data_IF_109614641603
#
_entry.id   IF_109614641603
#
_cell.length_a   1.000
_cell.length_b   1.000
_cell.length_c   1.000
_cell.angle_alpha   90.00
_cell.angle_beta   90.00
_cell.angle_gamma   90.00
#
_symmetry.space_group_name_H-M   'P 1'
#
loop_
_entity.id
_entity.type
_entity.pdbx_description
1 polymer ?
#
# COMPACT_ATOMS: atom_id res chain seq x y z
N UNK A 1 -17.19 28.80 23.54
CA UNK A 1 -17.66 27.64 22.63
C UNK A 1 -16.38 27.02 22.29
N UNK A 2 -15.97 25.74 22.68
CA UNK A 2 -14.68 24.47 21.89
C UNK A 2 -15.59 24.50 20.45
N UNK A 3 -14.21 24.97 19.52
CA UNK A 3 -13.90 24.87 17.79
C UNK A 3 -14.13 23.23 17.91
N UNK A 4 -15.34 22.73 17.17
CA UNK A 4 -15.35 21.48 16.92
C UNK A 4 -14.56 21.47 15.40
N UNK A 5 -13.49 20.84 14.70
CA UNK A 5 -12.81 20.28 14.29
C UNK A 5 -13.44 19.23 13.46
N UNK A 6 -13.78 19.14 12.23
CA UNK A 6 -14.36 18.07 11.59
C UNK A 6 -13.66 17.35 10.20
N UNK A 7 -13.23 15.91 10.29
CA UNK A 7 -12.89 15.54 9.50
C UNK A 7 -13.63 13.96 8.81
N UNK A 8 -14.03 14.35 7.72
CA UNK A 8 -14.39 13.02 6.68
C UNK A 8 -12.96 12.28 6.68
N UNK A 9 -13.32 10.57 6.59
CA UNK A 9 -12.27 10.02 6.56
C UNK A 9 -12.99 9.28 5.32
N UNK A 10 -12.72 9.10 4.13
CA UNK A 10 -13.54 7.61 2.88
C UNK A 10 -12.50 7.07 3.05
N UNK A 11 -13.25 5.55 2.83
CA UNK A 11 -12.19 4.47 2.75
C UNK A 11 -11.90 4.24 1.63
N UNK A 12 -10.57 4.60 0.84
CA UNK A 12 -10.63 4.21 -0.64
C UNK A 12 -10.85 2.35 -0.98
N UNK A 13 -10.64 1.72 0.13
CA UNK A 13 -10.78 0.26 -0.35
C UNK A 13 -11.46 -0.34 0.70
N UNK A 14 -12.71 -0.96 0.53
CA UNK A 14 -13.61 -1.30 1.18
C UNK A 14 -14.01 -2.89 1.46
N UNK A 15 -13.16 -3.76 0.68
CA UNK A 15 -13.49 -5.09 1.04
C UNK A 15 -11.96 -5.40 2.02
N UNK A 16 -10.79 -4.36 2.41
CA UNK A 16 -9.86 -4.43 2.80
C UNK A 16 -10.10 -4.50 4.17
N UNK A 17 -10.19 -4.98 5.16
CA UNK A 17 -10.85 -4.16 6.72
C UNK A 17 -9.31 -3.42 7.02
N UNK A 18 -8.26 -3.65 6.36
CA UNK A 18 -7.09 -3.13 7.46
C UNK A 18 -6.85 -1.32 7.47
N UNK A 19 -7.81 -1.48 5.93
CA UNK A 19 -8.18 0.27 5.80
C UNK A 19 -9.23 0.88 6.86
N UNK A 20 -10.42 -0.25 6.96
CA UNK A 20 -11.11 0.75 8.22
C UNK A 20 -10.22 0.58 9.73
N UNK A 21 -9.79 -0.17 9.83
CA UNK A 21 -8.72 -0.38 11.16
C UNK A 21 -7.94 1.06 11.14
N UNK A 22 -6.96 1.25 10.18
CA UNK A 22 -6.44 2.08 10.28
C UNK A 22 -7.12 3.73 10.51
N UNK A 23 -8.22 3.55 10.12
CA UNK A 23 -8.74 4.72 10.41
C UNK A 23 -9.48 4.32 11.97
N UNK A 24 -10.48 3.62 12.24
CA UNK A 24 -10.63 3.55 13.69
C UNK A 24 -9.94 3.71 14.56
N UNK A 25 -8.43 3.03 14.36
CA UNK A 25 -7.22 3.13 15.55
C UNK A 25 -6.72 4.72 15.16
N UNK A 26 -6.82 5.45 14.01
CA UNK A 26 -6.71 7.06 13.96
C UNK A 26 -7.74 7.52 15.25
N UNK A 27 -8.96 7.53 14.90
CA UNK A 27 -10.20 8.13 15.70
C UNK A 27 -9.93 7.54 16.74
N UNK A 28 -9.79 6.42 17.11
CA UNK A 28 -9.59 6.36 18.42
C UNK A 28 -8.30 7.23 19.62
N UNK A 29 -7.28 7.16 18.90
CA UNK A 29 -6.11 7.91 19.25
C UNK A 29 -6.05 9.26 19.45
N UNK A 30 -7.19 10.14 18.57
CA UNK A 30 -7.28 11.09 18.88
C UNK A 30 -8.26 11.54 20.08
N UNK A 31 -9.10 10.81 20.01
CA UNK A 31 -10.10 10.72 21.08
C UNK A 31 -9.44 10.47 22.64
N UNK A 32 -8.65 10.13 22.48
CA UNK A 32 -7.74 9.87 23.44
C UNK A 32 -7.07 10.66 24.02
N UNK A 33 -6.14 11.63 23.23
CA UNK A 33 -5.93 13.19 23.44
C UNK A 33 -6.91 13.91 23.51
N UNK A 34 -6.99 13.99 25.40
CA UNK A 34 -7.75 15.15 25.47
C UNK A 34 -7.27 16.67 25.27
N UNK A 35 -7.83 17.54 24.22
CA UNK A 35 -7.36 18.62 24.18
C UNK A 35 -8.86 19.91 24.61
N UNK A 36 -8.62 21.00 24.80
CA UNK A 36 -9.68 22.25 24.53
C UNK A 36 -10.41 21.79 23.07
N UNK A 37 -9.34 21.52 22.22
CA UNK A 37 -10.82 21.13 20.75
C UNK A 37 -10.86 20.09 20.68
N UNK A 38 -12.21 19.72 20.28
CA UNK A 38 -12.64 18.79 20.19
C UNK A 38 -12.28 18.14 18.61
N UNK A 39 -12.14 16.93 18.10
CA UNK A 39 -12.19 16.90 17.09
C UNK A 39 -13.10 15.38 16.70
N UNK A 40 -13.61 15.80 15.56
CA UNK A 40 -14.57 14.46 15.26
C UNK A 40 -14.33 14.04 13.82
N UNK A 41 -14.11 12.58 13.84
CA UNK A 41 -13.84 12.07 12.99
C UNK A 41 -15.26 11.18 12.53
N UNK A 42 -15.31 11.34 11.10
CA UNK A 42 -16.42 10.72 10.64
C UNK A 42 -15.56 9.81 9.85
N UNK A 43 -15.80 8.18 9.48
CA UNK A 43 -15.32 7.24 8.92
C UNK A 43 -16.73 7.56 7.83
N UNK A 44 -16.24 6.75 6.77
CA UNK A 44 -17.55 5.94 5.69
C UNK A 44 -16.67 5.47 4.40
N UNK A 45 -17.45 4.56 3.62
CA UNK A 45 -16.97 4.03 2.72
C UNK A 45 -16.98 5.14 1.19
N UNK A 46 -16.95 4.25 0.26
CA UNK A 46 -17.11 5.51 -0.99
C UNK A 46 -18.76 5.49 -1.50
N UNK A 47 -19.35 4.07 -0.54
CA UNK A 47 -20.93 4.28 -1.11
C UNK A 47 -21.79 5.15 -0.17
N UNK A 48 -21.33 5.41 1.10
CA UNK A 48 -21.80 6.38 2.10
C UNK A 48 -21.37 7.87 2.00
N UNK A 49 -20.47 8.13 1.51
CA UNK A 49 -19.92 9.44 1.01
C UNK A 49 -20.64 9.37 -0.18
N UNK A 50 -21.29 8.56 -1.26
CA UNK A 50 -21.58 9.33 -2.82
C UNK A 50 -22.98 9.54 -1.91
N UNK A 51 -23.62 8.76 -1.12
CA UNK A 51 -25.32 8.76 -0.89
C UNK A 51 -25.10 9.92 0.17
N UNK A 52 -24.32 10.72 0.61
CA UNK A 52 -24.66 11.64 1.97
C UNK A 52 -23.98 12.94 1.82
N UNK A 53 -22.80 13.11 0.36
CA UNK A 53 -22.33 14.29 0.61
C UNK A 53 -21.77 14.78 -1.56
N UNK A 54 -22.52 13.93 -1.74
CA UNK A 54 -22.52 13.50 -3.53
C UNK A 54 -23.64 13.59 -3.95
N UNK A 55 -24.70 13.60 -3.50
CA UNK A 55 -26.14 13.66 -4.35
C UNK A 55 -26.60 12.18 -4.24
N UNK A 56 -26.02 11.06 -4.51
CA UNK A 56 -26.01 9.40 -4.47
C UNK A 56 -25.11 9.49 -6.04
N UNK A 57 -24.18 10.58 -6.72
CA UNK A 57 -23.64 10.28 -7.42
C UNK A 57 -22.66 9.38 -6.95
N UNK A 58 -22.15 8.10 -7.60
CA UNK A 58 -21.64 7.10 -7.27
C UNK A 58 -19.78 7.82 -7.35
N UNK A 59 -19.05 7.43 -6.55
CA UNK A 59 -17.83 7.73 -6.52
C UNK A 59 -17.12 6.33 -6.48
N UNK A 60 -15.58 6.40 -6.74
CA UNK A 60 -14.74 5.51 -7.22
C UNK A 60 -13.38 5.56 -6.33
N UNK A 61 -12.42 5.09 -5.72
CA UNK A 61 -11.24 5.15 -5.19
C UNK A 61 -10.48 6.44 -5.97
N UNK A 62 -10.62 6.27 -7.49
CA UNK A 62 -9.80 7.47 -8.22
C UNK A 62 -10.65 8.53 -8.28
N UNK A 63 -11.55 9.05 -7.26
CA UNK A 63 -12.23 10.19 -7.52
C UNK A 63 -11.09 11.15 -6.38
N UNK A 64 -10.93 10.12 -5.24
CA UNK A 64 -10.88 10.57 -3.82
C UNK A 64 -9.57 11.94 -3.90
N UNK A 65 -9.05 11.83 -4.64
CA UNK A 65 -7.70 12.67 -4.24
C UNK A 65 -8.20 13.71 -5.40
N UNK A 66 -8.98 14.03 -6.05
CA UNK A 66 -9.49 15.03 -6.53
C UNK A 66 -10.76 15.77 -5.57
N UNK A 67 -11.28 14.64 -4.65
CA UNK A 67 -12.17 15.34 -3.66
C UNK A 67 -11.72 16.34 -2.91
N UNK A 68 -10.16 15.29 -2.28
CA UNK A 68 -9.53 16.26 -1.53
C UNK A 68 -8.81 17.20 -1.97
N UNK A 69 -8.25 17.34 -3.18
CA UNK A 69 -7.65 18.63 -3.58
C UNK A 69 -8.97 19.92 -3.34
N UNK A 70 -10.55 19.75 -3.91
CA UNK A 70 -11.60 20.23 -3.83
C UNK A 70 -11.75 20.50 -2.55
N UNK A 71 -10.88 20.24 -1.17
CA UNK A 71 -11.33 19.98 0.22
C UNK A 71 -12.93 19.64 0.29
N UNK A 72 -13.22 18.62 -0.33
CA UNK A 72 -15.13 17.75 -0.07
C UNK A 72 -14.56 16.15 1.44
N UNK A 73 -13.05 16.34 0.94
CA UNK A 73 -12.71 14.89 1.96
C UNK A 73 -11.50 15.63 2.84
N UNK A 74 -11.67 15.21 4.06
CA UNK A 74 -10.62 15.67 4.81
C UNK A 74 -8.91 14.37 4.70
N UNK A 75 -9.57 13.58 4.63
CA UNK A 75 -8.57 12.25 4.90
C UNK A 75 -8.79 11.21 4.50
N UNK A 76 -8.14 10.52 3.95
CA UNK A 76 -7.81 9.00 3.52
C UNK A 76 -6.75 7.96 3.63
N UNK A 77 -6.94 6.84 3.23
CA UNK A 77 -5.27 6.44 3.05
C UNK A 77 -5.37 6.05 1.78
N UNK A 78 -3.85 6.28 1.01
CA UNK A 78 -4.22 6.18 -0.14
C UNK A 78 -2.65 5.31 -0.72
N UNK A 79 -3.10 4.47 -1.69
CA UNK A 79 -1.77 4.07 -2.26
C UNK A 79 -0.80 5.10 -3.04
N UNK A 80 1.10 4.38 -2.53
CA UNK A 80 1.85 5.28 -2.20
C UNK A 80 2.48 5.31 -4.36
N UNK A 81 1.16 4.35 -5.05
CA UNK A 81 1.49 4.21 -6.31
C UNK A 81 0.96 5.29 -7.09
N UNK A 82 -0.35 5.44 -6.42
CA UNK A 82 -1.20 6.59 -6.90
C UNK A 82 -0.42 8.18 -6.95
N UNK A 83 -0.10 8.03 -5.75
CA UNK A 83 0.73 9.72 -5.27
C UNK A 83 1.67 9.59 -6.43
N UNK A 84 1.99 8.65 -6.55
CA UNK A 84 4.06 8.43 -7.44
C UNK A 84 3.48 8.73 -8.90
N UNK A 85 2.34 7.79 -9.42
CA UNK A 85 1.84 8.41 -10.44
C UNK A 85 0.87 9.77 -11.35
N UNK A 86 0.44 10.55 -9.98
CA UNK A 86 0.26 11.52 -9.91
C UNK A 86 1.07 13.09 -9.83
N UNK A 87 1.11 12.96 -9.13
CA UNK A 87 2.42 14.05 -8.14
C UNK A 87 3.79 13.50 -8.05
N UNK A 88 4.20 12.81 -7.56
CA UNK A 88 5.47 12.45 -7.28
C UNK A 88 6.24 11.00 -7.23
N UNK A 89 6.96 10.96 -8.13
CA UNK A 89 7.80 9.68 -8.63
C UNK A 89 8.57 8.99 -8.06
N UNK A 90 9.39 9.96 -7.23
CA UNK A 90 10.06 9.26 -6.17
C UNK A 90 9.16 8.19 -5.70
N UNK A 91 8.45 8.14 -4.67
CA UNK A 91 7.40 7.06 -4.46
C UNK A 91 7.39 5.48 -4.88
N UNK A 92 7.73 5.62 -6.25
CA UNK A 92 7.96 4.33 -7.17
C UNK A 92 9.33 3.66 -6.89
N UNK A 93 10.12 4.77 -6.20
CA UNK A 93 11.63 4.02 -6.09
C UNK A 93 11.17 2.61 -4.47
N UNK A 94 10.12 2.73 -3.91
CA UNK A 94 9.81 1.66 -3.04
C UNK A 94 9.61 0.41 -3.51
N UNK A 95 8.78 0.59 -4.67
CA UNK A 95 8.64 -1.05 -5.29
C UNK A 95 9.55 -1.68 -6.16
N UNK A 96 10.97 -0.86 -5.87
CA UNK A 96 11.73 -1.91 -6.74
C UNK A 96 12.07 -2.89 -6.01
N UNK A 97 12.73 -3.87 -7.04
CA UNK A 97 12.27 -5.52 -6.38
C UNK A 97 13.42 -5.64 -5.32
N UNK A 98 12.93 -6.31 -4.55
CA UNK A 98 13.81 -6.40 -3.11
C UNK A 98 15.06 -5.35 -2.83
N UNK A 99 14.38 -4.28 -2.75
CA UNK A 99 15.11 -2.89 -2.59
C UNK A 99 14.53 -2.89 -0.51
N UNK A 100 13.63 -3.29 0.03
CA UNK A 100 13.41 -3.40 1.29
C UNK A 100 13.64 -4.94 1.52
N UNK A 101 14.95 -4.86 2.86
CA UNK A 101 15.46 -6.33 3.63
C UNK A 101 13.97 -6.83 4.36
N UNK A 102 13.75 -5.85 5.32
CA UNK A 102 12.63 -6.63 5.77
C UNK A 102 11.69 -5.66 6.63
N UNK A 103 10.79 -5.78 7.07
CA UNK A 103 9.84 -4.18 7.59
C UNK A 103 10.44 -3.74 8.81
N UNK A 104 11.63 -4.14 9.20
CA UNK A 104 12.81 -3.44 10.29
C UNK A 104 13.46 -2.40 9.30
N UNK A 105 13.75 -2.87 8.69
CA UNK A 105 14.65 -1.93 7.13
C UNK A 105 13.52 -0.79 6.35
N UNK A 106 11.93 -1.00 6.47
CA UNK A 106 11.03 -0.75 5.50
C UNK A 106 10.88 0.65 6.96
N UNK A 107 10.63 0.11 8.15
CA UNK A 107 10.70 1.11 8.84
C UNK A 107 11.27 1.96 9.32
N UNK A 108 12.40 1.71 9.11
CA UNK A 108 13.72 2.77 9.02
C UNK A 108 13.50 3.80 8.14
N UNK A 109 13.52 3.17 7.52
CA UNK A 109 13.22 4.33 6.16
C UNK A 109 12.05 5.22 6.27
N UNK A 110 11.20 5.42 6.49
CA UNK A 110 9.70 5.42 6.79
C UNK A 110 9.65 6.43 7.60
N UNK A 111 10.22 6.29 9.06
CA UNK A 111 10.55 6.53 9.89
C UNK A 111 11.50 7.93 9.88
N UNK A 112 12.55 7.93 9.16
CA UNK A 112 14.00 8.60 8.70
C UNK A 112 13.61 10.00 7.75
N UNK A 113 14.25 10.79 7.86
CA UNK A 113 14.49 12.30 6.62
C UNK A 113 14.31 11.66 5.33
N UNK A 114 14.25 10.11 5.10
CA UNK A 114 14.00 9.86 3.88
C UNK A 114 12.66 9.87 3.49
N UNK A 115 11.54 9.13 4.31
CA UNK A 115 10.49 8.81 4.28
C UNK A 115 9.62 10.16 4.51
N UNK A 116 10.38 10.71 5.43
CA UNK A 116 9.43 12.49 5.52
C UNK A 116 9.59 13.10 4.21
N UNK A 117 11.14 13.25 3.81
CA UNK A 117 11.32 14.12 3.00
C UNK A 117 10.23 14.03 1.39
N UNK A 118 10.16 12.50 1.19
CA UNK A 118 9.18 12.11 -0.04
C UNK A 118 7.78 12.83 0.33
N UNK A 119 6.89 12.84 1.53
CA UNK A 119 5.84 12.92 2.21
C UNK A 119 6.39 14.63 1.94
N UNK A 120 6.95 15.24 2.32
CA UNK A 120 7.11 16.72 1.96
C UNK A 120 7.20 17.17 0.59
N UNK A 121 7.55 16.43 -0.05
CA UNK A 121 7.52 16.53 -1.82
C UNK A 121 6.37 16.55 -2.08
N UNK A 122 5.69 15.39 -1.66
CA UNK A 122 4.04 15.52 -2.18
C UNK A 122 2.69 16.38 -1.72
N UNK A 123 3.62 17.05 -0.72
CA UNK A 123 2.97 18.91 -0.27
C UNK A 123 3.61 19.91 -1.03
N UNK A 124 4.65 19.50 -1.72
CA UNK A 124 5.16 20.46 -2.28
C UNK A 124 4.56 20.88 -3.64
N UNK A 125 4.35 19.06 -4.61
CA UNK A 125 3.38 19.51 -5.53
C UNK A 125 2.12 19.21 -6.12
N UNK A 126 1.66 19.49 -4.72
CA UNK A 126 0.20 18.91 -4.69
C UNK A 126 -0.77 19.86 -3.53
N UNK A 127 -2.58 19.78 -3.32
CA UNK A 127 -3.19 20.51 -2.34
C UNK A 127 -3.12 18.99 -1.41
N UNK A 128 -2.01 17.98 -1.54
CA UNK A 128 -1.99 16.72 -0.44
C UNK A 128 -1.27 16.74 0.72
N UNK A 129 -1.12 16.30 1.72
CA UNK A 129 -0.12 16.33 2.39
C UNK A 129 -0.33 14.91 3.32
N UNK A 130 1.20 14.15 3.13
CA UNK A 130 1.30 12.64 3.85
C UNK A 130 1.68 13.03 5.22
N UNK A 131 0.76 12.08 5.59
CA UNK A 131 0.67 11.79 7.51
C UNK A 131 2.00 11.01 7.94
N UNK A 132 2.06 9.80 7.56
CA UNK A 132 2.97 8.33 7.64
C UNK A 132 2.71 7.80 6.64
N UNK A 133 3.79 6.54 6.67
CA UNK A 133 2.94 5.29 5.75
C UNK A 133 2.21 4.38 6.38
N UNK A 134 1.64 3.34 5.93
CA UNK A 134 1.09 2.24 6.18
C UNK A 134 1.27 1.11 4.72
N UNK A 135 0.46 0.04 5.49
CA UNK A 135 0.83 -1.37 4.59
C UNK A 135 -0.84 -1.21 3.72
N UNK A 136 -0.57 -1.65 2.86
CA UNK A 136 -1.33 -2.33 1.52
C UNK A 136 -1.09 -3.85 1.80
N UNK A 137 -0.99 -4.69 2.95
CA UNK A 137 -0.91 -6.36 3.10
C UNK A 137 0.65 -6.69 2.99
N UNK A 138 1.70 -5.61 3.21
CA UNK A 138 2.80 -5.69 3.54
C UNK A 138 4.02 -6.10 2.07
N UNK A 139 4.58 -7.16 2.24
CA UNK A 139 5.39 -7.73 1.25
C UNK A 139 4.55 -9.02 -0.03
N UNK A 140 5.44 -8.65 -1.12
CA UNK A 140 4.32 -9.07 -2.03
C UNK A 140 5.09 -10.33 -2.42
N UNK A 141 4.20 -11.52 -2.70
CA UNK A 141 4.34 -12.85 -3.32
C UNK A 141 3.61 -12.91 -4.55
N UNK A 142 4.44 -14.27 -5.08
CA UNK A 142 3.63 -14.49 -6.21
C UNK A 142 3.03 -15.69 -6.34
N UNK A 143 1.57 -15.94 -6.87
CA UNK A 143 0.86 -17.14 -6.44
C UNK A 143 0.48 -17.49 -7.53
N UNK A 144 0.07 -19.01 -8.03
CA UNK A 144 -0.13 -20.25 -8.90
C UNK A 144 -1.53 -20.34 -8.68
N UNK A 145 -2.20 -20.95 -9.73
CA UNK A 145 -3.06 -21.28 -9.86
C UNK A 145 -2.83 -23.18 -10.11
N UNK A 146 -1.41 -23.28 -9.92
CA UNK A 146 -1.20 -24.82 -10.34
C UNK A 146 -0.52 -25.22 -8.84
N UNK A 147 0.55 -26.22 -8.64
CA UNK A 147 1.60 -26.59 -7.91
C UNK A 147 2.96 -26.18 -8.59
N UNK A 148 3.61 -25.65 -7.65
CA UNK A 148 4.70 -25.54 -8.30
C UNK A 148 5.77 -25.14 -7.04
N UNK A 149 6.64 -25.93 -7.41
CA UNK A 149 8.04 -25.60 -6.12
C UNK A 149 9.21 -24.56 -6.47
N UNK A 150 8.99 -24.12 -7.62
CA UNK A 150 10.19 -23.04 -7.49
C UNK A 150 9.28 -21.93 -8.53
N UNK A 151 9.98 -20.46 -8.49
CA UNK A 151 9.42 -19.78 -9.23
C UNK A 151 9.52 -20.14 -10.61
N UNK A 152 11.13 -20.45 -10.93
CA UNK A 152 11.32 -20.73 -12.78
C UNK A 152 9.94 -21.46 -13.24
N UNK A 153 9.46 -22.36 -12.68
CA UNK A 153 7.99 -23.14 -13.47
C UNK A 153 6.94 -22.33 -14.18
N UNK A 154 7.11 -21.14 -13.64
CA UNK A 154 6.24 -19.73 -14.15
C UNK A 154 6.79 -19.17 -15.13
N UNK A 155 7.90 -19.74 -15.58
CA UNK A 155 8.46 -18.89 -16.55
C UNK A 155 7.66 -19.34 -18.06
N UNK A 156 7.63 -17.36 -18.68
CA UNK A 156 6.80 -17.70 -20.14
C UNK A 156 5.09 -17.67 -19.63
N UNK A 157 4.85 -17.65 -18.15
CA UNK A 157 3.42 -17.68 -18.35
C UNK A 157 2.73 -16.07 -17.66
N UNK A 158 1.24 -15.82 -18.50
CA UNK A 158 1.10 -15.11 -18.19
C UNK A 158 0.46 -14.89 -16.67
N UNK A 159 0.66 -13.46 -15.75
CA UNK A 159 0.42 -13.46 -14.25
C UNK A 159 -0.04 -12.19 -14.50
N UNK A 160 -0.91 -12.00 -13.47
CA UNK A 160 -1.42 -10.58 -12.87
C UNK A 160 -0.93 -9.89 -12.56
N UNK A 161 -0.15 -8.78 -12.46
CA UNK A 161 0.19 -7.29 -12.17
C UNK A 161 -0.65 -6.21 -12.40
N UNK A 162 -0.09 -5.05 -11.19
CA UNK A 162 -1.00 -3.65 -11.54
C UNK A 162 -0.05 -3.15 -12.35
N UNK A 163 -0.53 -1.84 -12.56
CA UNK A 163 -0.13 -0.71 -13.80
C UNK A 163 1.06 -0.01 -13.12
N UNK A 164 1.31 -0.47 -12.17
CA UNK A 164 2.79 0.29 -11.85
C UNK A 164 4.37 -0.34 -12.79
N UNK A 165 4.65 0.43 -13.53
CA UNK A 165 5.77 0.09 -14.61
C UNK A 165 6.67 -0.68 -13.74
N UNK A 166 7.32 -0.01 -12.45
CA UNK A 166 8.49 -0.89 -12.08
C UNK A 166 8.15 -2.66 -11.65
N UNK A 167 6.63 -2.33 -11.19
CA UNK A 167 6.29 -4.06 -10.97
C UNK A 167 6.26 -5.08 -12.08
N UNK A 168 5.69 -4.09 -13.04
CA UNK A 168 5.46 -4.68 -14.41
C UNK A 168 6.84 -5.64 -15.23
N UNK A 169 7.95 -4.59 -14.68
CA UNK A 169 9.70 -4.66 -15.28
C UNK A 169 9.92 -5.36 -14.66
N UNK A 170 9.38 -5.40 -13.20
CA UNK A 170 9.85 -6.95 -11.95
C UNK A 170 9.56 -8.07 -12.47
N UNK A 171 8.34 -7.95 -13.05
CA UNK A 171 7.40 -9.73 -12.97
C UNK A 171 8.03 -10.12 -14.33
N UNK A 172 8.24 -9.40 -15.27
CA UNK A 172 9.15 -9.58 -16.57
C UNK A 172 10.26 -9.49 -16.55
N UNK A 173 10.80 -9.42 -15.79
CA UNK A 173 12.58 -9.99 -14.88
C UNK A 173 12.23 -10.65 -14.31
N UNK A 174 11.90 -11.51 -13.50
CA UNK A 174 11.70 -12.58 -12.86
C UNK A 174 11.23 -13.83 -13.80
N UNK A 175 11.12 -13.88 -15.49
CA UNK A 175 10.28 -14.33 -16.25
C UNK A 175 9.35 -14.78 -16.82
N UNK A 176 8.63 -14.03 -16.46
CA UNK A 176 6.79 -14.34 -16.41
C UNK A 176 6.46 -12.69 -17.21
N UNK A 177 5.18 -13.41 -17.93
CA UNK A 177 4.46 -12.04 -18.65
C UNK A 177 3.21 -10.90 -18.08
N UNK A 178 3.60 -10.14 -17.65
CA UNK A 178 2.81 -9.71 -16.70
C UNK A 178 1.64 -8.79 -17.33
N UNK A 179 0.48 -9.32 -17.17
CA UNK A 179 -0.89 -8.91 -17.51
C UNK A 179 -1.28 -7.98 -16.55
N UNK A 180 -2.11 -6.58 -16.81
CA UNK A 180 -1.90 -5.62 -16.04
C UNK A 180 -4.20 -6.00 -15.88
N UNK A 181 -4.08 -6.00 -14.28
CA UNK A 181 -5.56 -5.84 -14.14
C UNK A 181 -5.24 -5.28 -12.43
N UNK A 182 -6.91 -4.40 -12.19
CA UNK A 182 -6.63 -4.08 -11.14
C UNK A 182 -6.35 -5.36 -9.76
N UNK A 183 -5.93 -5.19 -8.39
CA UNK A 183 -6.09 -6.45 -7.81
C UNK A 183 -7.34 -7.15 -7.37
N UNK A 184 -8.64 -6.59 -7.58
CA UNK A 184 -9.48 -7.09 -7.33
C UNK A 184 -10.24 -8.18 -8.75
N UNK A 185 -9.65 -8.25 -9.28
CA UNK A 185 -10.01 -9.01 -11.05
C UNK A 185 -9.31 -10.06 -10.85
N UNK A 186 -8.06 -10.15 -9.89
CA UNK A 186 -6.81 -11.20 -10.02
C UNK A 186 -7.92 -12.37 -10.54
N UNK A 187 -8.69 -12.76 -9.18
CA UNK A 187 -9.27 -14.12 -9.23
C UNK A 187 -10.10 -14.17 -10.52
N UNK A 188 -10.46 -13.14 -11.03
CA UNK A 188 -11.42 -13.01 -12.52
C UNK A 188 -10.38 -13.13 -13.41
N UNK A 189 -9.32 -12.64 -13.86
CA UNK A 189 -8.26 -13.16 -14.66
C UNK A 189 -8.10 -14.41 -15.07
N UNK A 190 -7.69 -15.15 -13.68
CA UNK A 190 -6.87 -16.32 -13.54
C UNK A 190 -8.41 -17.31 -13.95
N UNK A 191 -9.84 -17.23 -13.35
CA UNK A 191 -10.55 -18.17 -13.94
C UNK A 191 -11.13 -18.01 -15.06
N UNK A 192 -10.64 -17.01 -16.06
CA UNK A 192 -11.08 -17.02 -17.24
C UNK A 192 -9.81 -16.85 -18.30
N UNK A 193 -8.82 -17.79 -17.16
CA UNK A 193 -7.65 -18.38 -18.18
C UNK A 193 -6.55 -17.04 -18.72
N UNK A 194 -6.81 -15.63 -19.03
CA UNK A 194 -6.02 -14.55 -18.68
C UNK A 194 -4.91 -14.92 -18.31
N UNK A 195 -4.62 -15.17 -16.99
CA UNK A 195 -3.46 -15.29 -16.05
C UNK A 195 -3.50 -16.48 -15.55
N UNK A 196 -2.62 -17.12 -15.48
CA UNK A 196 -1.90 -18.40 -14.15
C UNK A 196 -1.81 -18.19 -12.81
N UNK A 197 -1.99 -16.73 -12.62
CA UNK A 197 -1.37 -16.45 -11.14
C UNK A 197 -1.40 -14.89 -11.17
N UNK A 198 -0.25 -14.47 -9.81
CA UNK A 198 -0.36 -13.02 -9.94
C UNK A 198 0.87 -12.54 -8.81
N UNK A 199 1.00 -10.97 -8.79
CA UNK A 199 1.73 -10.65 -7.86
C UNK A 199 0.26 -10.26 -6.96
N UNK A 200 0.42 -10.65 -5.04
CA UNK A 200 -0.35 -10.38 -4.33
C UNK A 200 0.38 -10.27 -3.04
N UNK A 201 -0.25 -10.25 -1.77
CA UNK A 201 0.12 -10.69 -0.69
C UNK A 201 -1.08 -11.15 0.39
N UNK A 202 -0.79 -12.12 1.37
CA UNK A 202 -1.74 -12.77 2.86
C UNK A 202 -2.46 -12.05 2.64
N UNK A 203 -2.77 -11.17 3.79
CA UNK A 203 -3.77 -10.46 4.30
C UNK A 203 -5.00 -9.87 3.27
N UNK A 204 -4.36 -10.15 1.73
CA UNK A 204 -5.25 -9.64 0.67
C UNK A 204 -6.42 -11.20 0.45
N UNK A 205 -5.46 -12.54 0.26
CA UNK A 205 -5.85 -13.38 -0.13
C UNK A 205 -7.74 -13.50 -0.16
N UNK A 206 -8.01 -13.77 1.17
CA UNK A 206 -9.24 -13.57 1.48
C UNK A 206 -10.50 -12.86 1.51
N UNK A 207 -9.97 -11.94 2.24
CA UNK A 207 -10.81 -10.57 1.20
C UNK A 207 -11.56 -10.40 -0.03
N UNK A 208 -10.13 -10.39 -1.15
CA UNK A 208 -10.31 -10.68 -1.97
C UNK A 208 -10.28 -12.08 -2.79
N UNK A 209 -10.94 -12.58 -1.98
CA UNK A 209 -10.72 -14.41 -2.80
C UNK A 209 -10.26 -15.07 -3.76
N UNK A 210 -8.71 -14.44 -3.42
CA UNK A 210 -7.90 -15.20 -4.24
C UNK A 210 -7.08 -16.57 -3.95
N UNK A 211 -7.75 -16.80 -2.72
CA UNK A 211 -7.42 -18.37 -1.77
C UNK A 211 -8.01 -19.03 -3.29
N UNK A 212 -9.06 -18.51 -3.80
CA UNK A 212 -9.97 -19.89 -4.08
C UNK A 212 -9.10 -20.44 -5.45
N UNK A 213 -8.66 -19.52 -5.98
CA UNK A 213 -7.41 -19.69 -7.26
C UNK A 213 -6.22 -19.83 -6.84
N UNK A 214 -5.73 -20.34 -5.52
CA UNK A 214 -4.14 -20.20 -5.50
C UNK A 214 -4.16 -21.36 -4.67
N UNK A 215 -3.21 -22.50 -5.52
CA UNK A 215 -2.83 -23.82 -5.49
C UNK A 215 -0.95 -23.86 -4.91
N UNK A 216 -0.62 -22.47 -5.16
CA UNK A 216 1.07 -22.59 -4.99
C UNK A 216 0.68 -20.91 -4.65
N UNK A 217 1.76 -20.63 -3.49
CA UNK A 217 2.63 -19.38 -3.40
C UNK A 217 3.92 -19.27 -3.09
N UNK A 218 4.47 -18.28 -3.88
CA UNK A 218 6.15 -18.28 -4.06
C UNK A 218 6.39 -17.03 -3.19
N UNK A 219 6.50 -17.18 -1.92
CA UNK A 219 6.98 -16.18 -1.00
C UNK A 219 8.05 -15.56 -1.23
N UNK A 220 8.25 -14.89 -2.56
CA UNK A 220 9.65 -14.30 -2.76
C UNK A 220 9.82 -12.89 -1.96
N UNK A 221 9.21 -12.50 -1.44
CA UNK A 221 8.84 -10.94 -0.66
C UNK A 221 9.96 -9.64 -1.69
N UNK A 222 9.45 -9.89 -3.24
CA UNK A 222 10.25 -9.15 -3.70
C UNK A 222 9.81 -7.47 -3.91
N UNK A 223 8.86 -7.05 -3.65
CA UNK A 223 8.33 -5.70 -3.21
C UNK A 223 7.54 -5.61 -2.27
N UNK A 224 7.22 -4.45 -1.85
CA UNK A 224 6.70 -3.59 -0.30
C UNK A 224 5.14 -2.92 -0.65
N UNK A 225 4.33 -3.29 -0.88
CA UNK A 225 2.96 -2.69 -1.00
C UNK A 225 2.49 -1.11 0.11
N UNK A 226 2.41 -0.18 -0.56
CA UNK A 226 2.30 0.59 0.58
C UNK A 226 1.29 1.90 0.34
N UNK A 227 0.94 2.23 1.36
CA UNK A 227 0.02 2.95 0.89
C UNK A 227 0.41 4.26 2.22
N UNK A 228 0.05 5.26 2.65
CA UNK A 228 -0.18 6.81 3.44
C UNK A 228 -1.45 6.91 3.41
N UNK A 229 -0.92 7.50 5.01
CA UNK A 229 -2.51 8.56 5.52
C UNK A 229 -2.19 9.72 5.24
N UNK A 230 -3.23 10.24 4.38
CA UNK A 230 -3.06 11.87 3.45
C UNK A 230 -4.29 12.25 4.20
N UNK A 231 -4.37 13.71 4.52
CA UNK A 231 -5.11 14.69 4.89
C UNK A 231 -4.80 16.33 3.34
N UNK A 232 -5.86 16.73 3.04
CA UNK A 232 -6.12 17.85 2.68
C UNK A 232 -5.16 19.10 2.90
N UNK A 233 -4.15 19.37 2.10
CA UNK A 233 -3.35 20.55 2.53
C UNK A 233 -4.29 21.82 3.19
N UNK A 234 -5.06 22.23 2.22
CA UNK A 234 -5.78 23.45 2.39
C UNK A 234 -6.74 23.26 3.89
N UNK A 235 -6.96 22.38 4.11
CA UNK A 235 -7.86 21.92 5.56
C UNK A 235 -6.68 21.60 6.33
N UNK A 236 -5.60 20.96 6.48
CA UNK A 236 -4.43 21.21 7.18
C UNK A 236 -4.09 22.45 7.83
N UNK A 237 -3.63 23.35 6.64
CA UNK A 237 -3.48 24.76 6.72
C UNK A 237 -4.62 25.83 7.57
N UNK A 238 -5.59 25.17 7.61
CA UNK A 238 -6.64 25.83 8.33
C UNK A 238 -6.64 25.90 9.89
N UNK A 239 -5.87 24.91 9.94
CA UNK A 239 -5.80 23.91 11.43
C UNK A 239 -4.53 24.74 12.70
N UNK A 240 -5.02 25.24 14.07
CA UNK A 240 -4.40 25.25 14.54
C UNK A 240 -3.12 24.57 14.98
N UNK A 241 -2.14 24.64 15.55
CA UNK A 241 -0.61 24.13 15.68
C UNK A 241 -0.99 23.31 16.26
N UNK A 242 -1.16 23.60 17.46
CA UNK A 242 -1.81 22.00 18.53
C UNK A 242 -3.13 21.38 18.27
N UNK A 243 -3.83 21.25 17.26
CA UNK A 243 -4.69 20.48 16.34
C UNK A 243 -4.30 19.65 15.12
N UNK A 244 -2.59 20.12 14.44
CA UNK A 244 -2.13 19.44 13.63
C UNK A 244 -1.61 18.69 14.47
N UNK A 245 -0.79 19.09 15.68
CA UNK A 245 0.09 18.17 16.74
C UNK A 245 -0.51 16.48 16.85
N UNK A 246 -2.27 16.95 17.27
CA UNK A 246 -3.08 16.06 17.89
C UNK A 246 -3.05 14.71 16.25
N UNK A 247 -3.24 15.19 14.89
CA UNK A 247 -3.54 14.61 14.35
C UNK A 247 -2.14 13.98 13.95
N UNK A 248 -0.93 14.46 13.95
CA UNK A 248 0.05 14.49 13.08
C UNK A 248 0.43 13.15 14.05
N UNK A 249 0.57 12.89 15.30
CA UNK A 249 0.61 12.11 16.20
C UNK A 249 0.01 10.98 16.17
N UNK A 250 -1.21 11.18 16.20
CA UNK A 250 -1.71 10.31 16.14
C UNK A 250 -2.09 9.31 14.70
N UNK A 251 -1.81 9.74 13.43
CA UNK A 251 -1.83 9.24 12.25
C UNK A 251 -0.52 8.31 12.28
N UNK A 252 0.88 8.92 13.23
CA UNK A 252 2.13 7.94 13.23
C UNK A 252 1.66 6.89 13.95
N UNK A 253 1.50 6.80 15.21
CA UNK A 253 1.00 5.89 15.81
C UNK A 253 -0.06 5.13 15.43
N UNK A 254 -1.46 5.07 14.55
CA UNK A 254 -2.09 4.37 14.14
C UNK A 254 -1.38 3.48 12.96
N UNK A 255 -0.23 4.62 12.14
CA UNK A 255 0.26 3.52 10.95
C UNK A 255 1.39 3.21 11.18
N UNK A 256 2.00 3.06 12.74
CA UNK A 256 2.43 1.81 13.13
C UNK A 256 2.14 0.90 13.53
N UNK A 257 0.63 0.34 14.15
CA UNK A 257 -0.01 -0.45 14.50
C UNK A 257 -0.39 -1.12 13.31
N UNK A 258 -1.06 -0.58 12.55
CA UNK A 258 -1.44 -0.75 11.06
C UNK A 258 -0.53 -2.11 10.34
N UNK A 259 0.82 -1.05 10.25
CA UNK A 259 2.02 -2.17 9.74
C UNK A 259 2.43 -3.14 10.68
N UNK A 260 2.09 -3.44 12.00
CA UNK A 260 2.50 -4.27 13.05
C UNK A 260 0.67 -5.24 13.11
N UNK A 261 0.10 -5.03 12.76
CA UNK A 261 -1.30 -5.74 12.44
C UNK A 261 -1.41 -6.50 11.17
N UNK A 262 -0.71 -5.88 10.28
CA UNK A 262 -0.70 -6.67 8.87
C UNK A 262 0.36 -7.38 8.39
N UNK A 263 1.83 -7.37 9.73
CA UNK A 263 2.14 -8.17 9.54
C UNK A 263 1.59 -9.64 10.23
N UNK A 264 0.61 -9.43 11.68
CA UNK A 264 0.31 -10.61 12.24
C UNK A 264 -0.93 -11.01 11.38
N UNK A 265 -1.71 -10.30 10.37
CA UNK A 265 -2.61 -10.37 9.51
C UNK A 265 -2.20 -11.74 8.15
N UNK A 266 -0.80 -11.53 7.97
CA UNK A 266 -0.10 -12.07 6.86
C UNK A 266 0.52 -13.23 7.58
N UNK A 267 0.48 -13.55 8.70
CA UNK A 267 0.82 -14.50 9.36
C UNK A 267 -0.25 -16.24 9.51
N UNK A 268 -1.37 -14.96 9.79
CA UNK A 268 -2.85 -15.54 9.92
C UNK A 268 -3.03 -16.54 8.41
N UNK A 269 -2.96 -15.40 7.54
CA UNK A 269 -3.76 -15.87 6.35
C UNK A 269 -2.51 -16.91 5.57
N UNK A 270 -1.79 -17.05 5.90
CA UNK A 270 -0.52 -18.05 5.56
C UNK A 270 -0.79 -19.30 5.94
N UNK A 271 -1.00 -19.49 7.41
CA UNK A 271 -1.41 -20.71 7.97
C UNK A 271 -2.84 -21.27 7.31
N UNK A 272 -3.50 -20.26 7.34
CA UNK A 272 -4.93 -20.47 6.74
C UNK A 272 -4.92 -21.21 5.68
N UNK A 273 -3.82 -20.69 3.90
CA UNK A 273 -3.58 -21.46 3.38
C UNK A 273 -3.18 -22.63 2.95
N UNK A 274 -2.14 -22.58 4.29
CA UNK A 274 -1.93 -24.28 4.49
C UNK A 274 -3.02 -25.34 4.63
N UNK A 275 -3.50 -24.96 6.02
CA UNK A 275 -4.26 -25.89 7.12
C UNK A 275 -5.89 -26.20 6.04
N UNK A 276 -6.00 -24.91 5.42
CA UNK A 276 -7.82 -24.92 5.51
C UNK A 276 -7.88 -25.34 3.41
N UNK A 277 -6.72 -24.75 3.11
CA UNK A 277 -6.86 -25.21 1.22
C UNK A 277 -5.79 -25.99 0.59
N UNK A 278 -4.96 -26.32 1.55
CA UNK A 278 -3.32 -27.04 1.35
C UNK A 278 -2.93 -26.93 0.08
N UNK A 279 -2.34 -25.28 0.07
CA UNK A 279 -1.57 -24.27 -0.73
C UNK A 279 -0.26 -24.92 -0.06
N UNK A 280 0.57 -24.81 -1.59
CA UNK A 280 1.98 -25.08 -1.55
C UNK A 280 2.44 -23.60 -1.16
N UNK A 281 3.46 -24.06 0.32
CA UNK A 281 4.38 -22.67 0.61
C UNK A 281 5.91 -22.67 0.06
N UNK A 282 6.60 -21.85 -1.15
CA UNK A 282 7.64 -21.86 -1.33
C UNK A 282 8.13 -20.98 -1.05
N UNK A 283 9.05 -20.97 0.40
CA UNK A 283 9.30 -19.52 1.01
C UNK A 283 10.87 -19.14 0.64
N UNK A 284 11.31 -18.42 0.13
CA UNK A 284 12.80 -17.85 -0.03
C UNK A 284 13.67 -17.37 0.92
N UNK A 285 14.67 -18.17 0.59
CA UNK A 285 15.72 -17.27 1.96
C UNK A 285 16.32 -16.01 1.78
N UNK A 286 16.84 -15.74 2.55
CA UNK A 286 17.40 -13.93 2.57
C UNK A 286 18.86 -14.25 1.42
N UNK A 287 19.36 -15.36 1.10
CA UNK A 287 20.36 -15.64 0.10
C UNK A 287 19.47 -15.38 -1.05
N UNK A 288 18.42 -16.24 -1.82
CA UNK A 288 17.87 -16.20 -2.42
C UNK A 288 17.45 -14.98 -2.73
N UNK A 289 16.86 -13.92 -2.06
CA UNK A 289 16.22 -12.93 -2.28
C UNK A 289 17.52 -11.72 -2.82
N UNK A 290 18.61 -12.31 -2.05
CA UNK A 290 19.68 -11.39 -2.76
C UNK A 290 20.90 -11.73 -3.98
N UNK A 291 20.51 -12.75 -4.00
CA UNK A 291 20.69 -13.38 -5.68
C UNK A 291 19.96 -12.96 -6.05
N UNK A 292 18.32 -13.14 -6.40
CA UNK A 292 17.18 -12.21 -7.36
C UNK A 292 17.97 -10.54 -7.78
N UNK A 293 18.08 -10.11 -6.07
CA UNK A 293 18.56 -8.34 -6.33
C UNK A 293 19.47 -8.04 -7.21
N UNK A 294 20.51 -8.95 -6.89
CA UNK A 294 21.80 -8.92 -8.31
C UNK A 294 21.34 -9.62 -9.41
N UNK A 295 20.38 -10.16 -10.03
CA UNK A 295 19.94 -10.38 -10.97
C UNK A 295 19.17 -9.44 -11.63
N UNK A 296 18.52 -9.03 -10.80
CA UNK A 296 17.35 -7.67 -11.32
C UNK A 296 18.05 -6.44 -11.27
N UNK A 297 19.36 -6.29 -11.49
CA UNK A 297 19.97 -5.07 -11.02
C UNK A 297 19.72 -3.94 -11.91
N UNK A 298 19.82 -4.93 -13.73
CA UNK A 298 18.71 -4.08 -15.17
C UNK A 298 17.51 -3.34 -14.67
N UNK A 299 16.79 -4.12 -13.87
CA UNK A 299 15.81 -2.87 -13.26
C UNK A 299 15.42 -2.03 -12.49
N UNK A 300 16.63 -1.72 -11.92
CA UNK A 300 17.25 -0.57 -11.29
C UNK A 300 17.89 0.31 -11.78
N UNK A 301 18.51 0.21 -13.23
CA UNK A 301 19.12 0.89 -14.51
C UNK A 301 17.84 1.19 -15.15
N UNK A 302 16.97 0.49 -15.19
CA UNK A 302 16.07 1.23 -16.37
C UNK A 302 15.26 2.12 -15.67
N UNK A 303 14.78 2.21 -14.31
CA UNK A 303 14.31 3.38 -13.33
C UNK A 303 15.06 4.18 -12.98
N UNK A 304 16.62 4.08 -13.09
CA UNK A 304 17.56 5.32 -12.49
C UNK A 304 17.24 6.73 -12.52
N UNK A 305 16.80 7.42 -13.48
CA UNK A 305 16.81 8.36 -14.29
C UNK A 305 15.27 9.02 -13.87
N UNK A 306 14.64 8.41 -13.46
CA UNK A 306 13.17 8.53 -12.76
C UNK A 306 13.06 9.16 -10.98
N UNK A 307 14.16 8.68 -10.75
CA UNK A 307 14.45 8.75 -8.84
C UNK A 307 15.58 10.38 -8.59
N UNK A 308 14.91 11.08 -7.62
CA UNK A 308 15.95 11.63 -6.88
C UNK A 308 17.42 11.24 -7.19
N UNK A 309 18.27 11.81 -7.83
CA UNK A 309 20.15 10.87 -7.62
C UNK A 309 20.03 11.04 -6.09
N UNK A 310 20.58 9.63 -5.85
CA UNK A 310 21.12 9.00 -4.61
C UNK A 310 20.03 8.54 -3.62
N UNK A 311 18.90 8.83 -4.18
CA UNK A 311 17.56 8.17 -2.83
C UNK A 311 17.70 6.65 -3.12
N UNK A 312 17.51 6.00 -3.93
CA UNK A 312 17.75 5.06 -3.62
C UNK A 312 19.22 3.84 -2.65
N UNK A 313 20.26 4.75 -3.29
CA UNK A 313 21.39 4.41 -2.16
C UNK A 313 20.93 4.99 -0.84
N UNK A 314 20.29 5.51 -0.84
CA UNK A 314 19.85 6.25 0.74
C UNK A 314 19.11 5.88 1.17
N UNK A 315 18.06 4.52 0.70
CA UNK A 315 16.96 4.21 1.13
C UNK A 315 18.40 2.48 1.41
N UNK A 316 18.73 1.94 0.84
CA UNK A 316 19.70 1.49 0.89
C UNK A 316 20.69 0.97 2.09
N UNK A 317 21.03 2.38 2.58
CA UNK A 317 22.08 2.91 3.55
C UNK A 317 21.51 2.41 4.78
N UNK A 318 20.49 2.25 5.13
CA UNK A 318 19.22 1.78 6.31
C UNK A 318 19.32 0.46 6.57
N UNK A 319 19.45 -0.24 5.83
CA UNK A 319 19.32 -1.70 6.07
C UNK A 319 19.74 -2.17 7.16
#
# INVERSE_FOLDING_TARGET
>A
MSKTTKIRWVIAHEPLNLFLRAAEDFERRVNEQQSEHKIEVEIMTLTEYSQRYNDGVVITKHDLLDLMEQGKIEMSQMYTTWLAERYEQDFLAFDLPFLFKDHEHATRVFESEIGEGLLQKLTEKSNVRGLCYTYSGGFRQMIANKKVSTLAELAGTPVRSNRNPVAQATISALGMKPVVAEVEDLRKVVVEGQAQGGETNYPRMYPLRQNEVTKSVIDTGHSLFLTSMIIGDKFWTSLSPEVQAVIKQAAILAGREERAETIRDGARAERRLVEEEGANIVKWTQEQREAAKAELAHVYDQFRDMFTPGLVEAIERKA
#
